data_IF_388280669139
#
_entry.id   IF_388280669139
#
_cell.length_a   1.000
_cell.length_b   1.000
_cell.length_c   1.000
_cell.angle_alpha   90.00
_cell.angle_beta   90.00
_cell.angle_gamma   90.00
#
_symmetry.space_group_name_H-M   'P 1'
#
loop_
_entity.id
_entity.type
_entity.pdbx_description
1 polymer ?
#
# COMPACT_ATOMS: atom_id res chain seq x y z
N UNK A 1 18.06 15.27 20.15
CA UNK A 1 16.73 14.58 19.76
C UNK A 1 15.51 14.02 20.41
N UNK A 2 14.28 14.75 20.10
CA UNK A 2 12.69 14.29 20.79
C UNK A 2 12.45 12.99 20.15
N UNK A 3 12.16 12.12 21.42
CA UNK A 3 11.69 10.67 20.58
C UNK A 3 11.01 10.70 19.73
N UNK A 4 10.69 9.53 18.98
CA UNK A 4 10.16 9.14 18.10
C UNK A 4 8.77 9.29 17.88
N UNK A 5 7.53 10.08 17.81
CA UNK A 5 6.67 9.92 17.63
C UNK A 5 5.54 8.33 17.32
N UNK A 6 5.28 8.12 18.23
CA UNK A 6 4.72 6.27 18.31
C UNK A 6 3.15 6.62 17.64
N UNK A 7 2.43 7.29 17.61
CA UNK A 7 1.16 7.72 17.25
C UNK A 7 0.45 7.12 16.04
N UNK A 8 -0.04 6.30 15.68
CA UNK A 8 -0.71 6.08 14.66
C UNK A 8 -1.30 6.92 13.62
N UNK A 9 -0.27 6.86 12.31
CA UNK A 9 -1.10 7.77 11.19
C UNK A 9 -1.64 7.44 10.09
N UNK A 10 -2.28 8.28 9.41
CA UNK A 10 -2.94 7.72 8.00
C UNK A 10 -2.14 8.44 6.69
N UNK A 11 -2.01 8.08 5.98
CA UNK A 11 -1.70 9.08 3.93
C UNK A 11 -2.85 9.83 4.23
N UNK A 12 -2.79 10.80 3.94
CA UNK A 12 -3.74 11.76 3.27
C UNK A 12 -3.57 12.74 1.84
N UNK A 13 -3.97 12.49 1.06
CA UNK A 13 -3.16 13.67 -0.33
C UNK A 13 -3.56 14.93 -0.21
N UNK A 14 -2.69 15.84 -0.46
CA UNK A 14 -2.73 17.49 -0.08
C UNK A 14 -4.36 17.58 -0.99
N UNK A 15 -4.45 17.35 -1.97
CA UNK A 15 -5.49 17.38 -3.06
C UNK A 15 -6.85 16.67 -2.45
N UNK A 16 -6.95 15.88 -1.74
CA UNK A 16 -7.84 15.50 -0.93
C UNK A 16 -9.21 15.91 -1.16
N UNK A 17 -9.53 17.46 -1.01
CA UNK A 17 -10.93 17.84 -0.99
C UNK A 17 -11.47 18.41 -2.39
N UNK A 18 -10.26 18.87 -2.63
CA UNK A 18 -10.40 19.14 -4.32
C UNK A 18 -10.69 17.42 -5.33
N UNK A 19 -11.07 16.32 -4.87
CA UNK A 19 -10.83 15.09 -5.67
C UNK A 19 -12.74 15.38 -6.30
N UNK A 20 -12.96 14.94 -7.39
CA UNK A 20 -14.15 14.59 -8.00
C UNK A 20 -14.82 14.05 -7.15
N UNK A 21 -14.73 13.19 -6.57
CA UNK A 21 -15.55 11.88 -5.71
C UNK A 21 -15.68 12.80 -4.15
N UNK A 22 -15.07 14.23 -3.71
CA UNK A 22 -15.21 14.27 -2.20
C UNK A 22 -15.37 15.56 -2.76
N UNK A 23 -15.77 16.74 -3.50
CA UNK A 23 -15.62 17.69 -3.55
C UNK A 23 -17.19 18.19 -3.59
N UNK A 24 -17.80 17.09 -3.85
CA UNK A 24 -19.54 17.52 -4.17
C UNK A 24 -20.38 16.55 -2.83
N UNK A 25 -19.36 16.11 -2.29
CA UNK A 25 -19.97 15.60 -0.91
C UNK A 25 -20.49 16.55 0.01
N UNK A 26 -21.18 16.19 1.21
CA UNK A 26 -21.68 17.17 2.19
C UNK A 26 -20.58 17.20 3.50
N UNK A 27 -20.05 18.00 3.88
CA UNK A 27 -18.98 18.34 5.01
C UNK A 27 -18.87 16.81 6.01
N UNK A 28 -20.05 16.54 5.84
CA UNK A 28 -20.70 15.34 6.90
C UNK A 28 -20.45 13.97 6.21
N UNK A 29 -20.29 13.55 5.25
CA UNK A 29 -19.81 12.99 4.16
C UNK A 29 -18.61 12.53 4.14
N UNK A 30 -17.65 13.70 3.65
CA UNK A 30 -16.31 14.20 3.75
C UNK A 30 -15.42 13.83 5.47
N UNK A 31 -16.01 14.25 5.99
CA UNK A 31 -15.67 14.11 7.65
C UNK A 31 -16.13 12.53 7.85
N UNK A 32 -16.92 12.13 7.36
CA UNK A 32 -17.00 10.76 7.47
C UNK A 32 -16.19 9.87 7.22
N UNK A 33 -15.63 10.05 5.74
CA UNK A 33 -14.52 9.02 4.96
C UNK A 33 -13.82 9.65 5.59
N UNK A 34 -13.46 10.77 6.16
CA UNK A 34 -11.99 10.88 6.77
C UNK A 34 -11.46 10.09 8.11
N UNK A 35 -12.80 9.88 8.78
CA UNK A 35 -12.67 9.10 10.13
C UNK A 35 -12.94 7.76 9.75
N UNK A 36 -13.56 7.24 8.54
CA UNK A 36 -13.64 5.84 8.30
C UNK A 36 -11.97 5.50 8.17
N UNK A 37 -11.36 6.63 7.70
CA UNK A 37 -9.76 6.10 6.76
C UNK A 37 -8.74 5.84 7.95
N UNK A 38 -9.42 6.49 9.11
CA UNK A 38 -8.30 6.48 10.07
C UNK A 38 -8.76 5.42 11.07
N UNK A 39 -10.19 5.09 11.34
CA UNK A 39 -10.67 3.64 11.95
C UNK A 39 -10.14 2.50 10.88
N UNK A 40 -9.61 2.43 9.97
CA UNK A 40 -9.10 1.49 8.94
C UNK A 40 -7.89 1.46 9.44
N UNK A 41 -7.06 2.04 9.75
CA UNK A 41 -5.83 2.32 10.02
C UNK A 41 -5.95 1.52 11.32
N UNK A 42 -6.47 2.59 12.24
CA UNK A 42 -6.43 2.03 13.62
C UNK A 42 -6.91 0.34 13.86
N UNK A 43 -7.36 -0.11 12.65
CA UNK A 43 -7.90 -1.42 12.74
C UNK A 43 -6.59 -2.39 12.11
N UNK A 44 -6.32 -1.98 11.10
CA UNK A 44 -4.95 -2.81 10.65
C UNK A 44 -5.62 -3.87 9.72
N UNK A 45 -6.81 -3.80 9.10
CA UNK A 45 -7.57 -4.71 8.03
C UNK A 45 -7.37 -4.36 7.00
N UNK A 46 -7.07 -3.54 6.18
CA UNK A 46 -7.30 -3.43 4.72
C UNK A 46 -8.19 -2.75 4.24
N UNK A 47 -8.60 -1.46 5.44
CA UNK A 47 -9.60 -0.76 5.29
C UNK A 47 -11.48 -1.33 5.12
N UNK A 48 -11.12 -2.81 5.54
CA UNK A 48 -12.49 -3.09 6.48
C UNK A 48 -13.13 -2.64 7.34
N UNK A 49 -14.65 -2.25 7.28
CA UNK A 49 -14.93 -2.22 8.27
C UNK A 49 -16.96 -2.62 8.11
N UNK A 50 -17.17 -2.37 9.60
CA UNK A 50 -18.28 -3.14 10.24
C UNK A 50 -19.44 -1.64 9.71
N UNK A 51 -20.37 -2.03 8.97
CA UNK A 51 -21.71 -0.97 8.93
C UNK A 51 -22.24 0.03 9.79
N UNK A 52 -21.59 -0.26 11.01
CA UNK A 52 -22.04 0.19 11.94
C UNK A 52 -21.00 1.50 11.86
N UNK A 53 -19.85 1.79 11.78
CA UNK A 53 -18.90 2.46 11.52
C UNK A 53 -19.21 3.27 10.72
N UNK A 54 -19.56 2.63 9.49
CA UNK A 54 -19.76 3.25 8.06
C UNK A 54 -21.30 4.17 8.30
N UNK A 55 -21.90 4.24 9.53
CA UNK A 55 -23.12 5.13 9.57
C UNK A 55 -23.02 6.35 11.08
N UNK A 56 -22.09 6.08 11.42
CA UNK A 56 -21.55 6.74 12.59
C UNK A 56 -22.13 8.49 12.67
N UNK A 57 -22.01 8.89 11.69
CA UNK A 57 -22.46 10.01 11.06
C UNK A 57 -24.04 10.20 10.59
N UNK A 58 -24.83 9.01 10.71
CA UNK A 58 -26.27 9.18 10.47
C UNK A 58 -26.20 8.45 8.69
N UNK A 59 -27.54 7.48 8.45
CA UNK A 59 -28.00 7.40 7.15
C UNK A 59 -27.27 8.14 5.53
N UNK A 60 -27.63 9.47 5.64
CA UNK A 60 -27.26 10.36 4.23
C UNK A 60 -26.16 9.99 4.25
N UNK A 61 -25.09 10.37 5.10
CA UNK A 61 -23.95 10.79 5.03
C UNK A 61 -23.11 9.43 4.43
N UNK A 62 -23.94 8.12 4.92
CA UNK A 62 -23.44 7.00 4.55
C UNK A 62 -23.58 6.81 3.12
N UNK A 63 -25.05 7.00 2.55
CA UNK A 63 -25.23 7.13 1.33
C UNK A 63 -24.91 7.54 0.24
N UNK A 64 -24.60 8.96 1.08
CA UNK A 64 -23.60 9.71 -0.58
C UNK A 64 -22.15 8.98 -0.65
N UNK A 65 -21.19 8.59 0.36
CA UNK A 65 -19.76 7.49 0.06
C UNK A 65 -20.20 6.65 -0.61
N UNK A 66 -21.31 6.04 -0.57
CA UNK A 66 -21.62 4.60 -1.12
C UNK A 66 -22.22 4.93 -2.60
N UNK A 67 -23.13 5.91 -2.95
CA UNK A 67 -23.33 6.46 -4.45
C UNK A 67 -21.84 7.53 -5.33
N UNK A 68 -21.27 7.56 -3.93
CA UNK A 68 -19.81 8.14 -5.15
C UNK A 68 -18.62 7.37 -4.92
N UNK A 69 -18.96 5.96 -4.81
CA UNK A 69 -17.88 5.03 -4.71
C UNK A 69 -17.01 4.76 -4.02
N UNK A 70 -17.33 5.03 -2.72
CA UNK A 70 -16.12 5.57 -2.19
C UNK A 70 -15.80 4.26 -1.15
N UNK A 71 -17.17 3.78 -0.75
CA UNK A 71 -17.61 2.35 -0.15
C UNK A 71 -18.01 1.49 -0.90
N UNK A 72 -16.94 0.49 -0.78
CA UNK A 72 -17.16 -1.16 -1.35
C UNK A 72 -17.89 -2.25 -0.24
N UNK A 73 -19.27 -2.85 -1.00
CA UNK A 73 -19.84 -3.90 -0.49
C UNK A 73 -19.02 -4.84 -0.41
N UNK A 74 -18.80 -5.39 1.14
CA UNK A 74 -17.86 -6.87 0.99
C UNK A 74 -18.16 -7.88 1.63
N UNK A 75 -19.95 -7.46 1.57
CA UNK A 75 -20.64 -8.42 2.04
C UNK A 75 -21.75 -7.95 3.36
N UNK A 76 -22.34 -9.12 4.05
CA UNK A 76 -23.68 -8.78 5.34
C UNK A 76 -23.07 -7.41 6.00
N UNK A 77 -23.30 -6.37 5.92
CA UNK A 77 -23.14 -5.82 6.99
C UNK A 77 -21.23 -5.04 7.22
N UNK A 78 -20.90 -5.30 5.97
CA UNK A 78 -19.29 -5.44 5.39
C UNK A 78 -19.36 -4.35 4.90
N UNK A 79 -18.33 -3.43 4.43
CA UNK A 79 -18.00 -2.46 3.82
C UNK A 79 -16.36 -2.58 3.80
N UNK A 80 -15.84 -1.68 2.68
CA UNK A 80 -14.21 -1.69 2.67
C UNK A 80 -14.31 -0.19 1.94
N UNK A 81 -13.09 0.57 2.39
CA UNK A 81 -12.76 1.65 1.95
C UNK A 81 -11.89 1.59 0.57
N UNK A 82 -12.73 2.04 -0.81
CA UNK A 82 -12.44 1.76 -2.21
C UNK A 82 -10.62 2.66 -1.88
N UNK A 83 -10.06 1.77 -2.94
CA UNK A 83 -8.50 1.77 -3.28
C UNK A 83 -7.73 2.05 -1.63
N UNK A 84 -8.25 1.63 -0.76
CA UNK A 84 -7.87 1.38 0.41
C UNK A 84 -6.05 1.31 0.13
N UNK A 85 -5.34 0.07 -0.02
CA UNK A 85 -4.61 -0.72 -0.19
C UNK A 85 -3.20 0.10 -0.85
N UNK A 86 -3.78 0.88 -1.70
CA UNK A 86 -3.45 1.04 -3.42
C UNK A 86 -2.84 2.88 -2.14
N UNK A 87 -3.01 3.37 -1.29
CA UNK A 87 -3.13 4.84 -0.72
C UNK A 87 -2.19 4.18 0.76
N UNK A 88 -3.13 3.10 1.41
CA UNK A 88 -2.46 2.90 2.89
C UNK A 88 -1.06 2.14 2.48
N UNK A 89 -0.06 1.99 2.42
CA UNK A 89 1.14 1.02 2.92
C UNK A 89 0.99 0.79 4.60
N UNK A 90 0.52 -0.99 4.30
CA UNK A 90 0.09 -2.03 5.57
C UNK A 90 1.50 -2.19 6.00
N UNK A 91 1.75 -1.99 7.34
CA UNK A 91 3.40 -2.47 7.43
C UNK A 91 4.20 -4.09 7.43
N UNK A 92 2.98 -5.30 7.39
CA UNK A 92 3.65 -6.62 7.05
C UNK A 92 3.82 -5.97 5.50
N UNK A 93 3.70 -5.41 4.99
CA UNK A 93 3.82 -4.93 3.21
C UNK A 93 5.05 -4.16 3.13
N UNK A 94 5.52 -3.36 4.16
CA UNK A 94 6.30 -2.73 4.02
C UNK A 94 7.38 -3.73 4.62
N UNK A 95 7.65 -4.64 5.28
CA UNK A 95 8.98 -5.34 5.87
C UNK A 95 9.03 -6.53 4.33
N UNK A 96 8.15 -6.88 3.77
CA UNK A 96 8.24 -7.40 2.67
C UNK A 96 9.09 -6.68 1.70
N UNK A 97 8.62 -5.92 0.89
CA UNK A 97 9.15 -4.80 0.17
C UNK A 97 10.00 -4.55 0.46
N UNK A 98 10.36 -3.72 1.22
CA UNK A 98 12.22 -3.69 2.27
C UNK A 98 12.67 -4.95 2.32
N UNK A 99 12.64 -6.16 2.34
CA UNK A 99 13.36 -7.11 2.36
C UNK A 99 13.70 -7.50 1.05
N UNK A 100 12.48 -7.61 0.22
CA UNK A 100 12.96 -7.59 -1.39
C UNK A 100 13.69 -6.70 -1.92
N UNK A 101 13.49 -5.56 -1.93
CA UNK A 101 14.28 -4.42 -2.08
C UNK A 101 15.45 -4.32 -1.69
N UNK A 102 15.88 -4.54 -0.56
CA UNK A 102 17.19 -5.00 -0.33
C UNK A 102 17.90 -6.27 -0.59
N UNK A 103 17.45 -7.23 -0.63
CA UNK A 103 17.84 -8.41 -1.55
C UNK A 103 18.20 -8.27 -3.15
N UNK A 104 17.39 -7.29 -4.02
CA UNK A 104 17.51 -6.98 -5.24
C UNK A 104 18.96 -5.80 -4.95
N UNK A 105 18.52 -4.99 -4.31
CA UNK A 105 20.21 -4.07 -4.44
C UNK A 105 21.18 -4.69 -3.79
N UNK A 106 21.45 -5.62 -2.78
CA UNK A 106 22.35 -6.45 -2.36
C UNK A 106 22.76 -7.26 -3.99
N UNK A 107 21.72 -7.81 -4.73
CA UNK A 107 22.01 -8.56 -6.01
C UNK A 107 22.93 -7.43 -6.90
N UNK A 108 22.34 -6.46 -6.92
CA UNK A 108 22.85 -5.54 -7.98
C UNK A 108 24.27 -4.55 -7.48
N UNK A 109 24.78 -4.72 -6.62
CA UNK A 109 25.91 -4.22 -5.76
C UNK A 109 26.76 -5.31 -6.02
N UNK A 110 26.40 -6.24 -5.51
CA UNK A 110 27.92 -7.96 -5.16
C UNK A 110 27.90 -8.46 -6.47
N UNK A 111 26.69 -8.68 -7.23
CA UNK A 111 26.43 -9.41 -8.38
C UNK A 111 26.84 -9.18 -9.74
N UNK A 112 25.19 -7.94 -9.98
CA UNK A 112 25.77 -7.14 -11.24
C UNK A 112 26.61 -6.36 -11.97
N UNK A 113 26.78 -5.68 -11.23
CA UNK A 113 27.84 -4.47 -11.16
C UNK A 113 29.11 -5.30 -11.13
N UNK A 114 29.87 -6.35 -10.81
CA UNK A 114 31.25 -7.18 -10.12
C UNK A 114 30.90 -8.29 -10.71
N UNK A 115 30.02 -8.34 -12.51
CA UNK A 115 29.74 -9.43 -13.28
C UNK A 115 30.18 -10.43 -12.23
N UNK A 116 30.02 -10.92 -10.99
CA UNK A 116 29.97 -12.23 -10.33
C UNK A 116 28.69 -12.75 -10.37
N UNK A 117 28.49 -13.97 -10.96
CA UNK A 117 27.41 -15.09 -10.86
C UNK A 117 27.44 -16.02 -9.82
N UNK A 118 26.76 -15.88 -8.98
CA UNK A 118 26.07 -16.69 -7.90
C UNK A 118 25.15 -18.04 -8.05
N UNK A 119 25.32 -19.33 -7.77
CA UNK A 119 24.47 -20.05 -8.29
C UNK A 119 23.91 -20.53 -6.81
N UNK A 120 23.93 -20.10 -6.00
CA UNK A 120 23.02 -20.06 -4.52
C UNK A 120 21.89 -18.82 -4.34
N UNK A 121 21.89 -17.99 -5.65
CA UNK A 121 21.48 -16.38 -5.42
C UNK A 121 19.98 -16.55 -6.92
N UNK A 122 19.40 -16.23 -5.81
CA UNK A 122 18.07 -16.71 -6.53
C UNK A 122 17.53 -15.51 -7.63
N UNK A 123 18.05 -14.45 -7.41
CA UNK A 123 17.98 -13.54 -8.68
C UNK A 123 19.11 -13.41 -9.87
N UNK A 124 20.61 -14.53 -9.37
CA UNK A 124 21.46 -14.49 -10.36
C UNK A 124 20.93 -15.80 -11.37
N UNK A 125 20.27 -16.42 -10.55
CA UNK A 125 19.29 -17.57 -11.50
C UNK A 125 18.33 -17.15 -12.58
N UNK A 126 17.62 -16.20 -11.99
CA UNK A 126 16.48 -15.70 -12.88
C UNK A 126 16.75 -15.02 -14.06
N UNK A 127 17.69 -13.79 -13.73
CA UNK A 127 19.03 -13.67 -14.88
C UNK A 127 19.20 -14.05 -15.61
N UNK A 128 20.04 -15.42 -15.53
CA UNK A 128 20.17 -16.18 -16.25
C UNK A 128 19.08 -16.70 -17.11
N UNK A 129 17.98 -17.38 -16.42
CA UNK A 129 16.72 -17.71 -16.91
C UNK A 129 15.95 -17.03 -18.05
N UNK A 130 16.27 -15.70 -17.93
CA UNK A 130 16.07 -14.29 -18.65
C UNK A 130 16.73 -14.39 -19.56
N UNK A 131 17.89 -15.04 -19.66
CA UNK A 131 19.43 -14.05 -20.64
C UNK A 131 19.49 -12.35 -20.39
N UNK A 132 19.27 -12.29 -19.50
CA UNK A 132 20.10 -10.96 -18.96
C UNK A 132 21.63 -10.79 -19.63
N UNK A 133 21.47 -9.72 -20.48
CA UNK A 133 23.11 -9.43 -20.94
C UNK A 133 24.42 -9.16 -19.95
N UNK A 134 24.16 -8.77 -19.06
CA UNK A 134 25.22 -9.10 -18.17
C UNK A 134 25.94 -10.42 -17.58
N UNK A 135 24.66 -11.09 -17.48
CA UNK A 135 25.02 -12.96 -17.00
C UNK A 135 25.90 -13.72 -18.04
N UNK A 136 25.42 -12.84 -19.31
CA UNK A 136 26.51 -13.76 -20.71
C UNK A 136 27.11 -12.73 -20.87
N UNK A 137 27.67 -11.90 -20.41
CA UNK A 137 28.74 -10.91 -20.53
C UNK A 137 30.59 -11.90 -20.74
N UNK A 138 31.05 -11.70 -21.28
CA UNK A 138 32.46 -12.26 -21.04
C UNK A 138 33.69 -12.32 -20.23
N UNK A 139 33.21 -11.17 -19.09
CA UNK A 139 33.89 -10.57 -18.01
C UNK A 139 33.05 -11.58 -16.48
N UNK A 140 31.97 -12.13 -16.96
CA UNK A 140 31.18 -12.95 -15.72
C UNK A 140 31.81 -13.82 -15.11
N UNK A 141 32.07 -14.45 -13.99
CA UNK A 141 32.77 -14.96 -13.34
C UNK A 141 32.09 -15.68 -12.42
N UNK A 142 32.02 -17.28 -12.49
CA UNK A 142 31.29 -17.68 -11.43
C UNK A 142 31.73 -17.99 -9.78
N UNK A 143 31.25 -17.52 -9.23
CA UNK A 143 31.29 -17.71 -7.68
C UNK A 143 30.96 -19.10 -6.85
#
# INVERSE_FOLDING_TARGET
MSAPDKRLWAKVSVDYFDNPKIEFLTDSAQLLHLQLILKAKAQGRGGMLAERACKVRGAAPFKELVDAGLLDRKGPQKWAIHDYEKHQTEPENLTENRASAGARGNHVRHHENKRVFDGACTHCKTAADKGEQWVTHPETVPK
#
